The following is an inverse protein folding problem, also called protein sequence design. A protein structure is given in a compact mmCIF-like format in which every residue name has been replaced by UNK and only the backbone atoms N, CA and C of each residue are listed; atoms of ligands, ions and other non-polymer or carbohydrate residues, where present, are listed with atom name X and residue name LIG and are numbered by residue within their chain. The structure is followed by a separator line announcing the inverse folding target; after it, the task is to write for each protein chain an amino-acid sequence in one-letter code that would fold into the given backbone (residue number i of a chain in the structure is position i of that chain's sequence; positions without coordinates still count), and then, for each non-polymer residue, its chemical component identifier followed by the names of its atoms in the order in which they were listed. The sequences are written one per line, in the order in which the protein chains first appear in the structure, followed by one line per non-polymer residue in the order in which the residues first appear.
data_IF_402714026545
#
_entry.id   IF_402714026545
#
_cell.length_a   1.000
_cell.length_b   1.000
_cell.length_c   1.000
_cell.angle_alpha   90.00
_cell.angle_beta   90.00
_cell.angle_gamma   90.00
#
_symmetry.space_group_name_H-M   'P 1'
#
loop_
_entity.id
_entity.type
_entity.pdbx_description
1 polymer ?
#
# COMPACT_ATOMS: atom_id res chain seq x y z
N UNK A 1 -22.76 13.90 20.50
CA UNK A 1 -21.62 13.62 20.43
C UNK A 1 -20.41 14.26 20.30
N UNK A 2 -18.96 13.23 21.40
CA UNK A 2 -17.73 13.98 20.97
C UNK A 2 -17.27 14.38 20.12
N UNK A 3 -16.36 15.11 20.24
CA UNK A 3 -15.19 15.94 18.79
C UNK A 3 -14.33 14.25 18.85
N UNK A 4 -14.22 14.16 17.61
CA UNK A 4 -12.98 13.46 17.38
C UNK A 4 -11.80 14.01 17.80
N UNK A 5 -11.27 14.10 18.59
CA UNK A 5 -10.00 14.45 19.28
C UNK A 5 -9.01 13.07 18.48
N UNK A 6 -8.63 13.36 17.43
CA UNK A 6 -7.58 12.64 16.17
C UNK A 6 -6.77 13.92 15.59
N UNK A 7 -6.08 14.42 16.27
CA UNK A 7 -4.60 15.30 15.37
C UNK A 7 -4.27 14.50 14.83
N UNK A 8 -3.87 14.66 13.87
CA UNK A 8 -3.02 13.84 12.74
C UNK A 8 -1.85 14.28 12.94
N UNK A 9 -0.92 13.34 14.35
CA UNK A 9 0.83 13.28 14.84
C UNK A 9 1.14 12.51 13.85
N UNK A 10 1.60 13.99 12.76
CA UNK A 10 2.80 13.50 11.74
C UNK A 10 4.45 13.44 12.46
N UNK A 11 5.45 13.33 11.71
CA UNK A 11 6.78 13.03 11.94
C UNK A 11 7.34 12.35 11.21
N UNK A 12 8.65 12.59 10.64
CA UNK A 12 9.38 11.74 9.51
C UNK A 12 9.80 10.81 10.09
N UNK A 13 9.45 9.85 9.57
CA UNK A 13 9.89 8.41 10.20
C UNK A 13 10.66 7.68 9.22
N UNK A 14 12.14 7.98 9.66
CA UNK A 14 13.10 6.78 8.58
C UNK A 14 13.22 5.17 9.09
N UNK A 15 12.48 4.40 8.05
CA UNK A 15 12.42 2.53 8.17
C UNK A 15 12.64 2.25 7.06
N UNK A 16 13.49 1.29 7.05
CA UNK A 16 13.07 0.37 6.04
C UNK A 16 11.77 0.03 5.90
N UNK A 17 10.90 -0.30 5.41
CA UNK A 17 9.22 -1.00 4.65
C UNK A 17 9.05 -1.86 5.65
N UNK A 18 9.88 -2.92 6.07
CA UNK A 18 9.98 -3.82 7.01
C UNK A 18 9.73 -3.48 8.77
N UNK A 19 10.61 -2.97 9.17
CA UNK A 19 10.52 -2.09 10.13
C UNK A 19 9.57 -2.00 10.56
N UNK A 20 8.90 -0.70 9.85
CA UNK A 20 7.65 -0.28 9.74
C UNK A 20 6.34 -0.88 9.59
N UNK A 21 6.53 -2.12 8.77
CA UNK A 21 5.33 -2.81 8.86
C UNK A 21 5.33 -3.57 10.16
N UNK A 22 6.30 -4.16 11.03
CA UNK A 22 6.52 -4.75 12.01
C UNK A 22 6.40 -4.09 12.94
N UNK A 23 6.58 -2.79 13.22
CA UNK A 23 6.19 -2.14 14.21
C UNK A 23 5.07 -0.86 14.16
N UNK A 24 4.16 -0.66 13.06
CA UNK A 24 3.00 -0.13 13.13
C UNK A 24 1.66 -1.05 12.53
N UNK A 25 1.88 -2.04 11.64
CA UNK A 25 0.99 -2.83 10.93
C UNK A 25 0.34 -4.00 11.69
N UNK A 26 1.64 -4.78 11.60
CA UNK A 26 1.53 -6.19 11.89
C UNK A 26 0.63 -6.43 13.53
N UNK A 27 0.97 -5.83 14.50
CA UNK A 27 0.14 -5.61 15.86
C UNK A 27 -0.95 -5.22 15.81
N UNK A 28 -1.33 -3.96 14.85
CA UNK A 28 -2.71 -3.22 15.03
C UNK A 28 -3.58 -3.71 14.52
N UNK A 29 -5.25 -3.43 14.34
CA UNK A 29 -6.04 -3.17 13.49
C UNK A 29 -6.61 -2.69 12.99
N UNK A 30 -6.54 -2.68 11.66
CA UNK A 30 -7.08 -1.14 10.80
C UNK A 30 -8.24 -1.95 9.78
N UNK A 31 -9.05 -1.53 9.46
CA UNK A 31 -10.43 -1.59 8.03
C UNK A 31 -10.04 -1.46 7.11
N UNK A 32 -9.15 0.35 7.06
CA UNK A 32 -8.54 0.24 5.95
C UNK A 32 -7.46 0.89 6.03
N UNK A 33 -6.72 0.49 5.07
CA UNK A 33 -4.87 1.08 5.14
C UNK A 33 -4.91 1.72 3.74
N UNK A 34 -4.15 2.84 4.04
CA UNK A 34 -4.01 3.72 2.74
C UNK A 34 -2.78 4.03 2.52
N UNK A 35 -2.19 3.55 1.34
CA UNK A 35 -0.52 3.89 1.21
C UNK A 35 -0.47 5.15 -0.01
N UNK A 36 0.39 6.03 0.47
CA UNK A 36 0.45 6.73 -0.46
C UNK A 36 2.09 7.10 -0.77
N UNK A 37 2.65 6.94 -1.87
CA UNK A 37 4.00 6.86 -2.78
C UNK A 37 4.14 8.27 -3.79
N UNK A 38 5.31 8.95 -3.52
CA UNK A 38 5.97 9.82 -5.06
C UNK A 38 6.09 8.63 -5.90
N UNK A 39 5.78 8.98 -7.01
CA UNK A 39 5.82 8.38 -8.30
C UNK A 39 7.36 8.51 -8.50
N UNK A 40 8.06 8.13 -9.24
CA UNK A 40 9.89 8.15 -9.78
C UNK A 40 9.53 8.10 -11.14
N UNK A 41 9.33 8.90 -11.79
CA UNK A 41 9.01 9.60 -13.05
C UNK A 41 7.84 10.63 -13.18
N UNK A 42 7.70 10.94 -14.88
CA UNK A 42 6.76 11.68 -15.15
C UNK A 42 5.75 11.07 -15.13
N UNK A 43 4.60 11.41 -14.00
CA UNK A 43 3.15 11.27 -14.29
C UNK A 43 2.23 12.23 -14.13
N UNK A 44 1.02 12.65 -14.82
CA UNK A 44 0.05 13.51 -14.99
C UNK A 44 -1.19 13.23 -14.08
N UNK A 45 -1.10 12.36 -13.57
CA UNK A 45 -2.27 11.45 -12.91
C UNK A 45 -1.67 10.34 -12.02
N UNK A 46 -2.78 11.12 -10.63
CA UNK A 46 -2.53 10.08 -9.50
C UNK A 46 -3.15 8.45 -9.99
N UNK A 47 -2.04 7.57 -9.81
CA UNK A 47 -2.28 6.15 -9.90
C UNK A 47 -2.60 5.27 -8.70
N UNK A 48 -3.80 4.67 -8.82
CA UNK A 48 -4.35 3.80 -8.09
C UNK A 48 -3.79 2.48 -8.83
N UNK A 49 -3.01 1.59 -7.47
CA UNK A 49 -1.79 0.49 -7.77
C UNK A 49 -3.08 -0.35 -7.41
N UNK A 50 -2.89 -1.90 -8.06
CA UNK A 50 -4.27 -3.02 -7.91
C UNK A 50 -3.17 -4.59 -7.29
N UNK A 51 -1.89 -3.98 -7.92
CA UNK A 51 -1.24 -5.24 -7.61
C UNK A 51 -0.20 -4.86 -7.03
N UNK A 52 0.68 -5.78 -5.85
CA UNK A 52 1.98 -5.50 -5.61
C UNK A 52 2.63 -7.46 -5.93
N UNK A 53 4.33 -6.49 -6.22
CA UNK A 53 5.01 -7.63 -6.46
C UNK A 53 5.80 -8.42 -5.31
N UNK A 54 6.56 -9.78 -5.68
CA UNK A 54 7.18 -10.54 -4.55
C UNK A 54 8.72 -9.78 -5.03
N UNK A 55 9.09 -8.92 -5.02
CA UNK A 55 10.28 -8.27 -5.30
C UNK A 55 10.68 -6.90 -4.69
N UNK A 56 11.80 -7.26 -4.10
CA UNK A 56 12.95 -5.55 -3.97
C UNK A 56 13.74 -5.28 -4.52
N UNK A 57 13.92 -4.85 -5.08
CA UNK A 57 15.08 -4.67 -6.39
C UNK A 57 14.89 -5.46 -7.42
N UNK A 58 15.71 -6.65 -6.83
CA UNK A 58 16.36 -7.61 -8.37
C UNK A 58 15.77 -8.62 -7.51
N UNK A 59 15.49 -8.97 -5.87
CA UNK A 59 15.34 -10.05 -5.14
C UNK A 59 13.46 -10.43 -4.63
N UNK A 60 13.30 -12.00 -4.59
CA UNK A 60 12.43 -12.03 -3.97
C UNK A 60 12.20 -11.09 -3.01
N UNK A 61 11.13 -10.97 -1.91
CA UNK A 61 10.68 -10.35 -0.54
C UNK A 61 10.79 -11.84 0.10
N UNK A 62 10.24 -12.58 -0.15
CA UNK A 62 9.96 -14.10 -0.03
C UNK A 62 10.24 -15.21 -1.04
N UNK A 63 10.92 -16.45 -0.93
CA UNK A 63 10.83 -17.31 -1.67
C UNK A 63 9.87 -18.05 -2.31
N UNK A 64 9.21 -18.30 -1.46
CA UNK A 64 8.12 -19.29 -1.57
C UNK A 64 6.59 -18.45 -1.93
N UNK A 65 6.72 -16.91 -1.87
CA UNK A 65 5.13 -16.41 -1.77
C UNK A 65 4.91 -16.10 -3.41
N UNK A 66 3.55 -16.11 -3.90
CA UNK A 66 3.33 -15.75 -5.01
C UNK A 66 4.43 -14.33 -5.64
N UNK A 67 4.10 -14.26 -7.10
CA UNK A 67 4.70 -13.49 -7.78
C UNK A 67 4.37 -12.35 -7.75
N UNK A 68 3.25 -12.24 -7.86
CA UNK A 68 1.84 -10.87 -7.76
C UNK A 68 0.95 -11.28 -6.61
N UNK A 69 0.64 -10.28 -5.60
CA UNK A 69 -0.63 -10.23 -5.05
C UNK A 69 -1.61 -9.12 -5.59
N UNK A 70 -2.54 -9.55 -5.62
CA UNK A 70 -3.82 -8.28 -6.37
C UNK A 70 -4.10 -7.68 -4.78
N UNK A 71 -4.32 -5.98 -4.39
CA UNK A 71 -4.39 -5.37 -2.89
C UNK A 71 -6.33 -5.73 -3.19
N UNK A 72 -6.23 -5.82 -2.16
CA UNK A 72 -7.75 -5.75 -1.51
C UNK A 72 -8.31 -4.67 -1.42
N UNK A 73 -8.46 -4.27 -2.41
CA UNK A 73 -9.13 -2.56 -2.91
C UNK A 73 -10.92 -2.72 -2.26
N UNK A 74 -11.35 -1.41 -1.32
CA UNK A 74 -12.47 -1.33 -1.06
C UNK A 74 -13.57 -1.19 -2.66
N UNK A 75 -14.58 -1.03 -2.56
CA UNK A 75 -14.96 -1.09 -3.81
C UNK A 75 -15.07 0.42 -4.40
N UNK A 76 -14.92 0.31 -5.29
CA UNK A 76 -14.19 2.05 -6.23
C UNK A 76 -15.29 1.83 -7.35
N UNK A 77 -16.71 2.86 -7.47
CA UNK A 77 -17.76 2.76 -8.09
C UNK A 77 -17.61 3.82 -9.05
N UNK A 78 -16.93 5.01 -8.81
CA UNK A 78 -16.40 6.09 -9.78
C UNK A 78 -14.89 6.19 -9.44
N UNK A 79 -14.17 6.35 -10.32
CA UNK A 79 -12.71 6.95 -10.56
C UNK A 79 -12.61 8.19 -11.19
N UNK A 80 -12.47 9.12 -11.59
CA UNK A 80 -12.06 10.11 -12.38
C UNK A 80 -11.27 9.87 -13.30
N UNK A 81 -11.36 10.24 -14.59
CA UNK A 81 -10.42 9.60 -15.48
C UNK A 81 -9.42 10.12 -15.77
N UNK A 82 -9.76 11.88 -15.40
CA UNK A 82 -9.12 13.12 -15.51
C UNK A 82 -8.18 13.26 -14.52
N UNK A 83 -8.32 12.79 -13.29
CA UNK A 83 -7.23 12.79 -12.13
C UNK A 83 -6.44 11.44 -12.06
N UNK A 84 -7.27 10.40 -12.60
CA UNK A 84 -6.94 8.88 -11.68
C UNK A 84 -6.45 7.91 -12.91
N UNK A 85 -5.42 6.99 -12.70
CA UNK A 85 -4.84 5.76 -14.07
C UNK A 85 -5.32 4.74 -12.78
N UNK A 86 -5.71 3.36 -13.36
CA UNK A 86 -5.35 2.53 -12.70
C UNK A 86 -3.74 1.83 -13.21
N UNK A 87 -3.22 1.39 -11.93
CA UNK A 87 -1.97 0.73 -12.42
C UNK A 87 -1.50 -0.83 -11.60
N UNK A 88 -1.21 -1.63 -12.54
CA UNK A 88 -0.58 -3.30 -12.02
C UNK A 88 0.88 -3.20 -11.78
N UNK A 89 1.33 -1.96 -11.48
CA UNK A 89 3.01 -2.01 -11.40
C UNK A 89 3.43 -0.95 -11.07
N UNK A 90 3.76 -0.98 -9.57
CA UNK A 90 3.67 0.14 -8.24
C UNK A 90 5.47 0.39 -8.15
N UNK A 91 6.37 -0.56 -9.14
CA UNK A 91 7.81 -0.67 -8.81
C UNK A 91 7.88 -2.19 -8.35
N UNK A 92 9.24 -1.96 -7.70
CA UNK A 92 10.19 -3.10 -6.58
C UNK A 92 10.71 -2.35 -6.25
N UNK A 93 10.71 -0.78 -5.47
CA UNK A 93 10.88 -0.49 -4.50
C UNK A 93 10.23 -0.61 -3.15
N UNK A 94 10.59 0.39 -2.13
CA UNK A 94 9.86 0.77 -1.06
C UNK A 94 8.25 0.57 -0.89
N UNK A 95 7.56 1.09 -2.02
CA UNK A 95 6.23 1.26 -2.07
C UNK A 95 5.50 -0.35 -2.89
N UNK A 96 6.42 -0.92 -3.42
CA UNK A 96 6.00 -2.15 -3.74
C UNK A 96 6.35 -2.96 -2.54
N UNK A 97 7.26 -3.04 -1.73
CA UNK A 97 7.84 -3.93 -0.43
C UNK A 97 6.45 -3.50 0.54
N UNK A 98 6.27 -2.15 1.14
CA UNK A 98 4.87 -1.87 2.03
C UNK A 98 3.91 -2.77 1.64
N UNK A 99 3.44 -2.64 -0.02
CA UNK A 99 1.93 -2.79 -0.11
C UNK A 99 1.92 -4.63 0.10
N UNK A 100 2.75 -4.89 -0.51
CA UNK A 100 3.01 -6.29 -0.45
C UNK A 100 2.96 -6.98 1.05
N UNK A 101 3.53 -6.80 1.57
CA UNK A 101 3.74 -6.99 3.22
C UNK A 101 2.24 -6.97 3.73
N UNK A 102 1.92 -5.89 3.44
CA UNK A 102 0.17 -5.61 4.18
C UNK A 102 -0.63 -6.61 2.98
N UNK A 103 -0.38 -7.10 1.79
CA UNK A 103 -1.89 -7.34 1.59
C UNK A 103 -1.51 -9.27 1.70
N UNK A 104 -0.12 -9.59 1.95
CA UNK A 104 -0.04 -10.51 2.36
C UNK A 104 -0.53 -11.09 3.88
N UNK A 105 0.13 -10.41 4.46
CA UNK A 105 -0.91 -10.31 6.22
C UNK A 105 -2.27 -10.43 5.61
N UNK A 106 -2.38 -9.35 5.22
CA UNK A 106 -4.67 -9.33 5.61
C UNK A 106 -4.90 -10.76 4.43
N UNK A 107 -4.26 -11.22 3.68
CA UNK A 107 -4.95 -12.61 3.18
C UNK A 107 -4.96 -13.71 4.34
N UNK A 108 -3.67 -13.66 5.08
CA UNK A 108 -3.43 -14.68 6.41
C UNK A 108 -3.85 -14.44 7.45
N UNK A 109 -4.58 -13.08 8.03
CA UNK A 109 -4.57 -12.49 9.78
C UNK A 109 -5.85 -12.10 9.57
N UNK A 110 -6.10 -10.98 8.77
CA UNK A 110 -7.29 -9.91 8.31
C UNK A 110 -8.15 -9.80 6.86
N UNK A 111 -8.88 -10.75 6.59
CA UNK A 111 -9.33 -10.71 5.40
C UNK A 111 -10.03 -9.75 4.90
N UNK A 112 -10.78 -9.59 5.83
CA UNK A 112 -11.72 -8.23 6.31
C UNK A 112 -11.22 -6.84 6.29
N UNK A 113 -9.90 -6.34 6.11
CA UNK A 113 -9.22 -5.31 6.09
C UNK A 113 -9.34 -5.09 4.82
N UNK A 114 -9.10 -3.62 4.29
CA UNK A 114 -8.48 -3.36 2.96
C UNK A 114 -7.59 -2.62 2.66
N UNK A 115 -6.80 -2.31 1.57
CA UNK A 115 -5.77 -1.46 1.16
C UNK A 115 -5.85 -1.15 -0.17
N UNK A 116 -5.03 0.42 0.11
CA UNK A 116 -5.25 1.45 -1.24
C UNK A 116 -4.21 2.23 -1.20
N UNK A 117 -3.35 1.59 -2.39
CA UNK A 117 -2.11 2.48 -2.69
C UNK A 117 -1.91 3.15 -3.80
N UNK A 118 -1.81 4.78 -3.36
CA UNK A 118 -1.62 6.28 -4.21
C UNK A 118 -0.43 6.14 -4.56
N UNK A 119 -0.23 6.22 -6.21
CA UNK A 119 1.20 6.91 -6.36
C UNK A 119 0.73 8.43 -6.92
N UNK A 120 1.77 9.52 -6.33
CA UNK A 120 1.18 10.42 -6.19
C UNK A 120 2.42 11.27 -7.80
N UNK A 121 2.02 12.21 -8.82
CA UNK A 121 2.64 12.89 -9.24
C UNK A 121 3.67 13.72 -8.85
#
# INVERSE_FOLDING_TARGET
MPPCQGGIKGGLIRFHPKDFFQKYIRNNKYDLIIGLGDYYGNISKIKIETQARNAYDNRSIYEFAPINLELSLPSLDLVDPQKFIISENMGTYNCNYIAFEIQRWINDHSPASKQLFFHLP
#
